data_IF_650114457243
#
_entry.id   IF_650114457243
#
_cell.length_a   1.000
_cell.length_b   1.000
_cell.length_c   1.000
_cell.angle_alpha   90.00
_cell.angle_beta   90.00
_cell.angle_gamma   90.00
#
_symmetry.space_group_name_H-M   'P 1'
#
loop_
_entity.id
_entity.type
_entity.pdbx_description
1 polymer ?
#
# COMPACT_ATOMS: atom_id res chain seq x y z
N UNK A 1 42.86 40.09 71.80
CA UNK A 1 42.64 39.35 71.01
C UNK A 1 41.89 38.21 70.97
N UNK A 2 40.71 38.65 69.87
CA UNK A 2 39.16 38.06 69.91
C UNK A 2 39.50 37.31 67.95
N UNK A 3 39.68 36.07 68.23
CA UNK A 3 39.65 35.26 66.88
C UNK A 3 38.02 35.40 66.28
N UNK A 4 37.72 35.72 65.48
CA UNK A 4 36.87 35.45 64.45
C UNK A 4 36.28 34.03 64.45
N UNK A 5 35.07 34.27 64.92
CA UNK A 5 34.23 32.84 64.47
C UNK A 5 33.86 32.47 63.10
N UNK A 6 33.37 31.39 62.80
CA UNK A 6 33.77 30.93 61.27
C UNK A 6 32.32 30.97 61.39
N UNK A 7 32.16 31.53 59.75
CA UNK A 7 30.78 31.52 58.85
C UNK A 7 29.66 31.61 59.08
N UNK A 8 28.96 32.30 58.97
CA UNK A 8 27.07 32.27 59.05
C UNK A 8 26.63 31.27 58.48
N UNK A 9 25.60 30.65 59.02
CA UNK A 9 24.76 29.87 58.29
C UNK A 9 23.98 30.20 57.33
N UNK A 10 23.39 31.64 57.44
CA UNK A 10 23.33 32.37 56.34
C UNK A 10 22.95 32.67 54.66
N UNK A 11 24.50 32.40 54.13
CA UNK A 11 25.20 31.78 53.43
C UNK A 11 25.26 30.61 52.84
N UNK A 12 25.10 29.75 53.38
CA UNK A 12 25.19 28.26 52.45
C UNK A 12 23.29 27.83 52.67
N UNK A 13 22.43 28.07 52.52
CA UNK A 13 20.86 28.07 51.90
C UNK A 13 21.15 28.79 50.76
N UNK A 14 21.22 29.56 50.06
CA UNK A 14 21.04 29.71 48.74
C UNK A 14 22.28 28.97 47.88
N UNK A 15 23.37 28.59 48.24
CA UNK A 15 24.10 27.49 47.84
C UNK A 15 23.42 26.24 47.85
N UNK A 16 23.45 25.46 49.00
CA UNK A 16 22.65 24.04 48.59
C UNK A 16 20.98 24.36 47.73
N UNK A 17 20.25 25.25 47.98
CA UNK A 17 19.32 25.53 46.84
C UNK A 17 19.69 25.31 45.09
N UNK A 18 21.04 26.14 45.01
CA UNK A 18 21.49 26.10 43.71
C UNK A 18 21.68 24.86 43.13
N UNK A 19 22.62 23.93 44.19
CA UNK A 19 23.33 22.43 44.20
C UNK A 19 21.57 21.37 44.14
N UNK A 20 21.32 21.82 44.84
CA UNK A 20 19.55 21.11 44.77
C UNK A 20 18.73 21.23 43.37
N UNK A 21 18.86 22.33 42.70
CA UNK A 21 18.15 22.84 41.99
C UNK A 21 19.37 21.70 40.68
N UNK A 22 20.29 21.96 40.24
CA UNK A 22 21.46 21.65 39.46
C UNK A 22 20.96 19.86 39.59
N UNK A 23 20.98 19.64 40.61
CA UNK A 23 21.11 17.62 40.59
C UNK A 23 19.69 17.27 39.85
N UNK A 24 18.62 17.79 40.34
CA UNK A 24 16.96 17.78 39.86
C UNK A 24 17.22 18.02 38.40
N UNK A 25 17.88 18.61 38.12
CA UNK A 25 18.10 19.52 36.68
C UNK A 25 18.69 18.06 36.11
N UNK A 26 19.59 17.82 36.46
CA UNK A 26 20.80 16.89 35.80
C UNK A 26 19.92 15.42 35.69
N UNK A 27 18.99 14.86 36.71
CA UNK A 27 18.27 13.73 37.33
C UNK A 27 17.17 13.68 35.83
N UNK A 28 16.55 15.27 35.76
CA UNK A 28 15.25 15.17 35.19
C UNK A 28 16.22 14.52 33.57
N UNK A 29 16.90 15.32 32.93
CA UNK A 29 18.10 15.10 31.90
C UNK A 29 17.89 13.39 31.47
N UNK A 30 18.32 13.22 32.77
CA UNK A 30 19.39 11.86 32.69
C UNK A 30 17.69 10.74 32.60
N UNK A 31 16.51 10.78 33.14
CA UNK A 31 15.60 10.30 32.96
C UNK A 31 14.80 10.25 31.87
N UNK A 32 14.96 11.65 30.84
CA UNK A 32 14.36 11.97 29.91
C UNK A 32 15.33 10.99 28.82
N UNK A 33 16.61 11.04 28.72
CA UNK A 33 18.02 10.65 28.03
C UNK A 33 17.29 8.96 28.31
N UNK A 34 17.32 8.30 29.29
CA UNK A 34 16.79 6.76 29.46
C UNK A 34 15.54 6.20 28.84
N UNK A 35 14.52 7.68 28.60
CA UNK A 35 13.15 7.00 28.06
C UNK A 35 13.39 7.03 26.43
N UNK A 36 14.13 8.09 26.45
CA UNK A 36 14.29 8.22 24.60
C UNK A 36 14.76 7.07 24.19
N UNK A 37 16.17 6.14 25.34
CA UNK A 37 16.96 5.40 24.49
C UNK A 37 15.96 4.13 24.87
N UNK A 38 15.14 3.94 25.74
CA UNK A 38 14.24 2.66 25.75
C UNK A 38 13.00 2.73 24.78
N UNK A 39 13.01 3.45 24.15
CA UNK A 39 11.54 4.00 22.82
C UNK A 39 12.56 3.94 21.71
N UNK A 40 13.71 4.27 21.75
CA UNK A 40 14.23 4.19 20.68
C UNK A 40 14.26 2.49 20.27
N UNK A 41 14.91 1.75 21.30
CA UNK A 41 15.22 0.34 20.94
C UNK A 41 13.81 -0.46 21.03
N UNK A 42 12.68 0.23 21.05
CA UNK A 42 11.87 -0.76 21.28
C UNK A 42 11.30 -0.14 19.93
N UNK A 43 11.64 0.61 19.05
CA UNK A 43 10.66 0.92 18.10
C UNK A 43 12.28 -0.12 16.70
N UNK A 44 13.59 -0.14 17.12
CA UNK A 44 13.96 -1.06 16.28
C UNK A 44 14.08 -2.01 16.48
N UNK A 45 13.61 -2.69 17.88
CA UNK A 45 13.47 -4.11 17.87
C UNK A 45 12.54 -4.71 17.95
N UNK A 46 11.29 -3.99 17.57
CA UNK A 46 10.07 -4.58 17.64
C UNK A 46 9.19 -4.17 16.15
N UNK A 47 9.17 -2.56 16.59
CA UNK A 47 7.86 -1.68 15.61
C UNK A 47 8.67 -1.92 14.13
N UNK A 48 10.24 -1.52 13.72
CA UNK A 48 10.71 -1.78 12.76
C UNK A 48 10.66 -2.42 12.00
N UNK A 49 11.14 -4.37 12.10
CA UNK A 49 10.86 -5.20 11.82
C UNK A 49 9.33 -5.55 11.40
N UNK A 50 8.28 -5.26 12.00
CA UNK A 50 7.12 -5.66 12.14
C UNK A 50 6.76 -4.89 10.81
N UNK A 51 6.94 -3.53 10.81
CA UNK A 51 6.50 -2.99 9.92
C UNK A 51 7.35 -3.38 8.36
N UNK A 52 8.01 -3.65 8.44
CA UNK A 52 8.85 -4.11 7.02
C UNK A 52 8.66 -5.70 6.78
N UNK A 53 8.01 -6.40 7.70
CA UNK A 53 7.52 -7.44 7.02
C UNK A 53 5.93 -7.39 6.53
N UNK A 54 5.18 -6.11 7.32
CA UNK A 54 3.90 -6.13 6.68
C UNK A 54 3.91 -5.57 5.13
N UNK A 55 5.36 -4.66 4.99
CA UNK A 55 5.97 -4.05 3.88
C UNK A 55 5.44 -4.93 2.89
N UNK A 56 6.88 -5.86 2.94
CA UNK A 56 6.89 -7.44 2.47
C UNK A 56 5.72 -8.19 2.21
N UNK A 57 4.68 -8.04 3.04
CA UNK A 57 3.33 -8.92 2.25
C UNK A 57 2.65 -7.82 1.87
N UNK A 58 2.40 -6.71 2.02
CA UNK A 58 1.99 -6.07 0.49
C UNK A 58 2.49 -6.46 -0.91
N UNK A 59 3.69 -5.70 -1.00
CA UNK A 59 4.43 -6.29 -1.88
C UNK A 59 4.09 -7.40 -2.49
N UNK A 60 4.29 -8.25 -1.75
CA UNK A 60 3.47 -9.71 -2.22
C UNK A 60 2.22 -9.86 -2.71
N UNK A 61 1.39 -9.51 -2.46
CA UNK A 61 0.03 -9.45 -2.58
C UNK A 61 -0.29 -8.60 -3.63
N UNK A 62 0.38 -7.06 -3.98
CA UNK A 62 0.15 -6.74 -5.14
C UNK A 62 1.01 -7.33 -6.36
N UNK A 63 2.04 -8.22 -6.11
CA UNK A 63 2.59 -8.40 -6.93
C UNK A 63 1.73 -10.09 -7.21
N UNK A 64 1.16 -10.98 -6.78
CA UNK A 64 0.09 -11.90 -6.71
C UNK A 64 -0.95 -11.59 -7.52
N UNK A 65 -1.23 -10.06 -7.41
CA UNK A 65 -3.09 -9.34 -8.15
C UNK A 65 -2.78 -9.02 -9.08
N UNK A 66 -1.20 -8.47 -9.79
CA UNK A 66 -0.98 -7.82 -10.69
C UNK A 66 -0.57 -9.23 -11.97
N UNK A 67 0.15 -10.36 -11.49
CA UNK A 67 0.22 -11.46 -12.33
C UNK A 67 -1.18 -12.28 -12.50
N UNK A 68 -2.17 -12.35 -11.31
CA UNK A 68 -3.75 -12.80 -11.72
C UNK A 68 -4.52 -11.82 -12.56
N UNK A 69 -3.70 -10.53 -12.65
CA UNK A 69 -4.88 -9.73 -13.96
C UNK A 69 -3.85 -9.83 -14.87
N UNK A 70 -2.94 -9.66 -15.07
CA UNK A 70 -2.49 -10.16 -16.54
C UNK A 70 -2.90 -11.61 -17.03
N UNK A 71 -2.64 -12.46 -16.42
CA UNK A 71 -3.63 -13.57 -16.51
C UNK A 71 -5.17 -13.94 -17.29
N UNK A 72 -5.80 -13.12 -16.34
CA UNK A 72 -7.46 -12.58 -16.90
C UNK A 72 -7.04 -12.12 -18.32
N UNK A 73 -6.28 -10.97 -18.37
CA UNK A 73 -6.67 -10.03 -19.51
C UNK A 73 -6.10 -10.79 -20.46
N UNK A 74 -5.15 -11.79 -20.80
CA UNK A 74 -4.83 -12.44 -21.66
C UNK A 74 -5.74 -14.05 -21.94
N UNK A 75 -6.27 -14.17 -21.10
CA UNK A 75 -7.16 -15.52 -21.08
C UNK A 75 -8.62 -14.60 -22.35
N UNK A 76 -8.70 -13.44 -21.51
CA UNK A 76 -9.69 -12.38 -22.34
C UNK A 76 -9.93 -12.41 -23.75
N UNK A 77 -8.35 -12.12 -24.15
CA UNK A 77 -8.19 -11.83 -25.65
C UNK A 77 -9.05 -12.65 -27.16
N UNK A 78 -8.24 -13.71 -26.51
CA UNK A 78 -8.68 -14.82 -27.80
C UNK A 78 -10.21 -14.81 -28.15
N UNK A 79 -10.89 -15.00 -27.05
CA UNK A 79 -12.71 -15.17 -27.12
C UNK A 79 -12.97 -14.04 -27.61
N UNK A 80 -12.55 -12.62 -27.32
CA UNK A 80 -12.92 -10.99 -27.72
C UNK A 80 -11.93 -10.93 -29.40
N UNK A 81 -11.07 -11.62 -29.61
CA UNK A 81 -10.38 -11.34 -30.75
C UNK A 81 -11.75 -12.34 -31.97
N UNK A 82 -11.88 -13.90 -31.36
CA UNK A 82 -12.76 -14.78 -32.18
C UNK A 82 -13.89 -13.88 -32.54
N UNK A 83 -14.46 -13.73 -31.48
CA UNK A 83 -15.67 -12.66 -31.93
C UNK A 83 -15.68 -11.90 -32.95
N UNK A 84 -14.75 -10.73 -32.93
CA UNK A 84 -14.46 -9.82 -33.65
C UNK A 84 -13.90 -10.31 -35.10
N UNK A 85 -13.73 -11.08 -35.09
CA UNK A 85 -13.07 -11.84 -36.38
C UNK A 85 -14.74 -12.23 -37.39
N UNK A 86 -15.31 -13.46 -36.56
CA UNK A 86 -16.01 -13.89 -37.15
C UNK A 86 -17.75 -12.56 -37.39
N UNK A 87 -17.70 -11.88 -36.46
CA UNK A 87 -18.23 -10.80 -36.83
C UNK A 87 -18.16 -9.75 -38.01
N UNK A 88 -16.79 -9.51 -38.44
CA UNK A 88 -16.23 -8.96 -39.67
C UNK A 88 -16.39 -9.73 -41.05
N UNK A 89 -16.32 -11.07 -40.72
CA UNK A 89 -16.36 -12.28 -41.80
C UNK A 89 -17.85 -12.11 -42.35
N UNK A 90 -18.80 -12.06 -41.09
CA UNK A 90 -20.17 -11.75 -41.21
C UNK A 90 -21.03 -10.63 -41.62
N UNK A 91 -19.99 -9.55 -41.56
CA UNK A 91 -20.71 -7.94 -42.47
C UNK A 91 -20.42 -8.52 -43.61
N UNK A 92 -19.48 -8.89 -43.82
CA UNK A 92 -18.80 -8.80 -45.69
C UNK A 92 -20.18 -9.67 -46.27
N UNK A 93 -20.38 -10.82 -45.97
CA UNK A 93 -20.96 -11.79 -46.19
C UNK A 93 -22.61 -10.96 -46.34
N UNK A 94 -23.07 -10.26 -44.87
CA UNK A 94 -24.38 -9.44 -45.14
C UNK A 94 -24.25 -8.45 -45.97
N UNK A 95 -23.75 -7.58 -46.67
CA UNK A 95 -23.06 -6.43 -47.10
C UNK A 95 -23.34 -6.97 -49.00
N UNK A 96 -23.11 -8.13 -48.63
CA UNK A 96 -23.22 -8.90 -50.09
C UNK A 96 -24.48 -8.83 -50.86
N UNK A 97 -25.21 -9.69 -49.90
CA UNK A 97 -26.35 -10.44 -49.48
C UNK A 97 -27.52 -8.89 -49.44
N UNK A 98 -27.40 -7.54 -48.93
CA UNK A 98 -28.14 -6.41 -49.02
C UNK A 98 -27.95 -6.05 -50.56
N UNK A 99 -26.64 -6.40 -51.18
CA UNK A 99 -26.44 -5.90 -52.57
C UNK A 99 -26.98 -6.98 -53.41
N UNK A 100 -27.64 -7.66 -53.41
CA UNK A 100 -28.03 -8.68 -53.87
C UNK A 100 -27.38 -9.13 -54.82
N UNK A 101 -26.33 -9.72 -54.59
CA UNK A 101 -25.14 -10.38 -54.64
C UNK A 101 -24.52 -11.68 -54.40
N UNK A 102 -25.87 -12.87 -54.26
CA UNK A 102 -25.11 -13.89 -53.56
C UNK A 102 -26.60 -14.87 -54.21
N UNK A 103 -25.75 -16.16 -53.99
CA UNK A 103 -26.67 -17.10 -54.59
C UNK A 103 -27.47 -17.81 -53.48
N UNK A 104 -28.80 -19.00 -53.75
CA UNK A 104 -29.21 -19.13 -52.43
C UNK A 104 -28.70 -20.06 -51.76
N UNK A 105 -27.72 -20.80 -52.26
CA UNK A 105 -27.07 -21.59 -51.41
C UNK A 105 -26.03 -20.95 -50.64
N UNK A 106 -25.39 -20.00 -51.15
CA UNK A 106 -24.38 -18.80 -49.88
C UNK A 106 -25.57 -17.82 -49.13
N UNK A 107 -26.58 -17.99 -49.15
CA UNK A 107 -27.59 -17.32 -48.05
C UNK A 107 -28.04 -18.45 -46.94
N UNK A 108 -28.04 -19.43 -47.63
CA UNK A 108 -28.43 -20.47 -46.71
C UNK A 108 -26.55 -20.68 -45.91
N UNK A 109 -25.53 -21.07 -46.60
CA UNK A 109 -24.79 -20.96 -45.27
C UNK A 109 -24.48 -19.59 -44.33
N UNK A 110 -24.68 -18.47 -45.10
CA UNK A 110 -24.76 -17.31 -44.30
C UNK A 110 -25.52 -17.30 -42.92
N UNK A 111 -27.09 -17.78 -42.86
CA UNK A 111 -27.91 -18.16 -41.71
C UNK A 111 -27.03 -19.34 -40.96
N UNK A 112 -26.68 -20.44 -41.10
CA UNK A 112 -25.78 -21.03 -40.96
C UNK A 112 -24.51 -20.16 -39.57
N UNK A 113 -23.82 -20.37 -40.47
CA UNK A 113 -22.45 -18.88 -39.89
C UNK A 113 -22.94 -18.47 -39.06
N UNK A 114 -24.28 -17.33 -39.54
CA UNK A 114 -25.17 -16.67 -37.86
C UNK A 114 -25.50 -17.07 -37.18
N UNK A 115 -26.15 -18.50 -36.56
CA UNK A 115 -26.79 -18.84 -35.84
C UNK A 115 -25.20 -19.75 -34.96
N UNK A 116 -24.38 -20.00 -35.62
CA UNK A 116 -22.89 -20.56 -35.27
C UNK A 116 -22.31 -19.15 -34.44
N UNK A 117 -21.94 -17.95 -34.81
CA UNK A 117 -21.72 -16.73 -34.33
C UNK A 117 -22.48 -16.66 -33.00
N UNK A 118 -23.95 -16.42 -33.24
CA UNK A 118 -24.44 -15.68 -32.27
C UNK A 118 -24.23 -16.54 -30.86
N UNK A 119 -24.18 -18.04 -31.15
CA UNK A 119 -24.02 -19.04 -29.91
C UNK A 119 -22.48 -19.05 -29.40
N UNK A 120 -21.49 -18.99 -30.48
CA UNK A 120 -20.20 -18.59 -30.01
C UNK A 120 -20.00 -17.23 -29.53
N UNK A 121 -20.54 -16.01 -29.89
CA UNK A 121 -20.10 -14.51 -29.16
C UNK A 121 -20.98 -14.96 -27.89
N UNK A 122 -22.36 -15.15 -27.52
CA UNK A 122 -22.66 -15.85 -25.88
C UNK A 122 -21.57 -15.99 -25.41
N UNK A 123 -21.25 -17.18 -25.32
CA UNK A 123 -20.23 -18.09 -25.15
C UNK A 123 -18.98 -17.03 -24.69
N UNK A 124 -18.53 -16.89 -25.54
CA UNK A 124 -17.63 -15.64 -25.79
C UNK A 124 -17.53 -15.25 -24.80
N UNK A 125 -19.02 -14.08 -24.66
CA UNK A 125 -18.98 -12.38 -24.14
C UNK A 125 -19.12 -13.39 -22.40
N UNK A 126 -19.92 -14.12 -22.01
CA UNK A 126 -20.00 -14.83 -21.08
C UNK A 126 -18.53 -15.17 -20.08
N UNK A 127 -17.71 -15.76 -21.25
CA UNK A 127 -16.20 -16.04 -20.58
C UNK A 127 -15.30 -14.54 -20.41
N UNK A 128 -15.60 -14.08 -21.20
CA UNK A 128 -14.70 -12.31 -20.89
C UNK A 128 -15.12 -11.64 -19.78
N UNK A 129 -16.71 -11.42 -19.25
CA UNK A 129 -17.08 -11.25 -18.23
C UNK A 129 -17.11 -11.72 -17.41
N UNK A 130 -17.23 -12.86 -17.22
CA UNK A 130 -16.50 -13.86 -15.88
C UNK A 130 -14.89 -13.14 -15.70
N UNK A 131 -14.16 -13.27 -16.33
CA UNK A 131 -13.05 -12.75 -16.15
C UNK A 131 -12.55 -11.50 -15.80
N UNK A 132 -13.51 -10.59 -16.55
CA UNK A 132 -13.28 -9.04 -16.19
C UNK A 132 -14.01 -9.38 -14.16
N UNK A 133 -14.88 -9.95 -14.36
CA UNK A 133 -15.43 -10.00 -12.70
C UNK A 133 -14.49 -10.64 -11.79
N UNK A 134 -13.56 -11.34 -12.23
CA UNK A 134 -12.05 -11.92 -11.08
C UNK A 134 -10.97 -10.92 -11.76
N UNK A 135 -10.97 -9.93 -12.26
CA UNK A 135 -9.87 -8.60 -12.09
C UNK A 135 -10.27 -7.70 -11.27
N UNK A 136 -11.51 -7.23 -11.07
CA UNK A 136 -12.40 -6.71 -10.43
C UNK A 136 -12.15 -7.31 -8.72
N UNK A 137 -12.47 -8.56 -8.34
CA UNK A 137 -12.06 -9.06 -7.33
C UNK A 137 -10.45 -9.29 -6.93
N UNK A 138 -9.53 -9.80 -7.95
CA UNK A 138 -8.10 -9.24 -7.57
C UNK A 138 -7.62 -7.99 -7.30
N UNK A 139 -8.47 -6.65 -7.72
CA UNK A 139 -8.43 -5.56 -7.16
C UNK A 139 -8.48 -5.07 -5.62
N UNK A 140 -9.24 -6.42 -4.81
CA UNK A 140 -9.80 -6.44 -3.59
C UNK A 140 -8.80 -5.96 -2.49
N UNK A 141 -7.32 -6.56 -3.17
CA UNK A 141 -6.06 -6.35 -2.20
C UNK A 141 -5.90 -4.75 -1.64
N UNK A 142 -6.22 -4.01 -2.57
CA UNK A 142 -6.22 -1.93 -2.65
C UNK A 142 -6.48 -1.40 -1.23
N UNK A 143 -7.22 -1.88 -0.34
CA UNK A 143 -7.96 -1.41 0.76
C UNK A 143 -7.09 -1.64 1.76
N UNK A 144 -6.53 -3.06 1.97
CA UNK A 144 -5.65 -3.86 3.23
C UNK A 144 -4.55 -3.22 2.61
N UNK A 145 -3.98 -3.41 1.88
CA UNK A 145 -2.67 -2.70 1.06
C UNK A 145 -2.28 -1.28 1.77
N UNK A 146 -3.78 -0.22 1.65
CA UNK A 146 -3.71 1.05 1.87
C UNK A 146 -3.77 0.88 3.37
N UNK A 147 -4.31 0.58 4.40
CA UNK A 147 -4.39 0.45 5.63
C UNK A 147 -3.16 0.07 6.18
N UNK A 148 -2.39 -1.02 5.72
CA UNK A 148 -0.78 -1.20 5.72
C UNK A 148 -0.07 -0.37 5.73
N UNK A 149 0.03 0.27 4.72
CA UNK A 149 0.75 1.65 4.57
C UNK A 149 0.51 2.71 5.00
N UNK A 150 -0.59 2.83 5.37
CA UNK A 150 -0.99 4.45 6.81
C UNK A 150 -0.33 3.44 8.04
N UNK A 151 -0.34 2.44 8.37
CA UNK A 151 0.27 2.50 9.57
C UNK A 151 1.42 2.63 9.63
N UNK A 152 2.33 1.72 8.80
CA UNK A 152 3.70 2.44 8.30
C UNK A 152 4.21 3.43 8.12
N UNK A 153 3.32 4.81 7.74
CA UNK A 153 3.63 6.15 7.94
C UNK A 153 3.30 6.51 8.83
N UNK A 154 2.50 6.23 9.92
CA UNK A 154 2.63 6.70 11.17
C UNK A 154 3.74 6.27 12.18
N UNK A 155 4.31 5.21 11.96
CA UNK A 155 5.38 4.74 12.27
C UNK A 155 6.66 5.43 12.25
N UNK A 156 6.53 5.67 11.03
CA UNK A 156 7.96 6.66 10.17
C UNK A 156 7.47 7.95 10.61
N UNK A 157 6.19 8.66 11.10
CA UNK A 157 6.65 9.72 11.68
C UNK A 157 6.52 10.02 13.08
N UNK A 158 6.49 8.97 14.03
CA UNK A 158 6.97 8.53 14.96
C UNK A 158 8.75 8.22 15.42
N UNK A 159 9.52 8.02 14.50
CA UNK A 159 10.33 7.49 14.29
C UNK A 159 11.04 9.08 14.26
N UNK A 160 10.37 9.83 13.24
CA UNK A 160 11.07 11.51 12.75
C UNK A 160 10.79 12.06 14.28
N UNK A 161 9.58 12.10 14.88
CA UNK A 161 9.62 12.88 15.95
C UNK A 161 10.48 12.34 17.16
N UNK A 162 10.73 11.33 17.18
CA UNK A 162 11.57 11.14 18.40
C UNK A 162 13.27 11.32 18.13
N UNK A 163 13.23 11.01 16.84
CA UNK A 163 14.85 11.39 16.74
C UNK A 163 15.05 13.12 16.77
N UNK A 164 13.83 14.28 16.62
CA UNK A 164 13.82 15.05 16.40
C UNK A 164 13.62 15.80 18.06
N UNK A 165 13.42 15.28 18.61
CA UNK A 165 13.08 15.22 19.80
C UNK A 165 14.51 15.12 21.03
N UNK A 166 15.59 14.05 20.39
CA UNK A 166 16.91 13.46 20.88
C UNK A 166 17.64 15.05 20.28
N UNK A 167 17.52 15.22 19.27
CA UNK A 167 18.55 16.13 18.53
C UNK A 167 18.06 17.42 19.61
N UNK A 168 17.11 18.13 19.57
CA UNK A 168 16.68 18.98 20.55
C UNK A 168 17.53 18.93 22.39
N UNK A 169 16.85 17.82 22.78
CA UNK A 169 17.59 17.53 23.85
C UNK A 169 19.57 17.50 23.83
N UNK A 170 19.99 16.62 22.58
CA UNK A 170 21.34 17.09 22.75
C UNK A 170 21.94 18.46 22.31
N UNK A 171 21.29 19.10 21.72
CA UNK A 171 21.49 20.66 21.48
C UNK A 171 21.64 21.49 23.27
N UNK A 172 20.61 20.99 24.14
CA UNK A 172 20.58 21.74 25.01
C UNK A 172 19.11 22.60 25.27
N UNK A 173 18.41 22.48 23.94
CA UNK A 173 17.04 23.63 23.75
C UNK A 173 15.76 23.03 24.67
#
# INVERSE_FOLDING_TARGET
MSDPLPGEPAQRAPELLDDLHDVTCNLRNALERFRFDARLNDLAEKEMPDARQRLSHVLKLTDEAAHRTLDLVERSCPPAERTARQAAGLADSWARFRARNISVEEFGSLLTRMDGFLSAARTDSETVRANLADVLLAQGYQDLSGQIIRGVMVLVEEVEKTLADLTRLARGE
#
